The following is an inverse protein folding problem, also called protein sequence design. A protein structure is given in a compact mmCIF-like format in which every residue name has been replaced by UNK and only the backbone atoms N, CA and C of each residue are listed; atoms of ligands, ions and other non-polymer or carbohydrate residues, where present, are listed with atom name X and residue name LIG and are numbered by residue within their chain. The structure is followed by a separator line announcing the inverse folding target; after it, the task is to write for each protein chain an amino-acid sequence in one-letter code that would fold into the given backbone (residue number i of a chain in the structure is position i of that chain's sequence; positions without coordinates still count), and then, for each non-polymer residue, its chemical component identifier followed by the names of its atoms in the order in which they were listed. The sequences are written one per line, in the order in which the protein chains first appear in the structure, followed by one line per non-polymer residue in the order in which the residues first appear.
data_IF_043939912116
#
_entry.id   IF_043939912116
#
_cell.length_a   1.000
_cell.length_b   1.000
_cell.length_c   1.000
_cell.angle_alpha   90.00
_cell.angle_beta   90.00
_cell.angle_gamma   90.00
#
_symmetry.space_group_name_H-M   'P 1'
#
loop_
_entity.id
_entity.type
_entity.pdbx_description
1 polymer ?
#
# COMPACT_ATOMS: atom_id res chain seq x y z
N UNK A 1 17.06 -5.58 -28.78
CA UNK A 1 16.00 -6.00 -29.82
C UNK A 1 14.96 -6.25 -28.95
N UNK A 2 14.62 -7.83 -28.40
CA UNK A 2 13.51 -8.50 -27.68
C UNK A 2 12.68 -7.47 -26.46
N UNK A 3 13.42 -6.41 -25.58
CA UNK A 3 13.40 -5.48 -24.63
C UNK A 3 12.81 -4.11 -25.19
N UNK A 4 13.26 -3.65 -25.75
CA UNK A 4 12.50 -2.41 -26.49
C UNK A 4 11.43 -2.55 -27.26
N UNK A 5 10.99 -3.51 -27.72
CA UNK A 5 9.81 -4.32 -28.37
C UNK A 5 8.68 -4.42 -27.52
N UNK A 6 9.52 -5.28 -26.36
CA UNK A 6 8.29 -5.63 -24.96
C UNK A 6 7.65 -3.83 -24.44
N UNK A 7 8.46 -3.23 -24.42
CA UNK A 7 8.22 -1.58 -24.29
C UNK A 7 7.57 -1.01 -24.74
N UNK A 8 7.28 -1.07 -26.36
CA UNK A 8 6.60 -0.36 -27.11
C UNK A 8 5.30 -0.86 -27.10
N UNK A 9 5.01 -2.45 -27.43
CA UNK A 9 3.89 -2.93 -27.39
C UNK A 9 3.30 -3.03 -26.00
N UNK A 10 3.69 -2.98 -25.06
CA UNK A 10 3.17 -2.39 -23.06
C UNK A 10 2.69 -0.77 -23.76
N UNK A 11 3.61 0.19 -24.26
CA UNK A 11 3.04 1.37 -24.26
C UNK A 11 2.03 1.46 -25.30
N UNK A 12 1.31 0.88 -26.53
CA UNK A 12 1.02 0.69 -27.02
C UNK A 12 -0.32 0.06 -26.60
N UNK A 13 -0.82 -0.80 -26.02
CA UNK A 13 -1.38 -1.69 -25.49
C UNK A 13 -1.46 -1.64 -23.65
N UNK A 14 -1.01 -0.93 -22.65
CA UNK A 14 -1.08 -1.56 -21.29
C UNK A 14 -1.74 -2.23 -20.82
N UNK A 15 -1.38 -3.05 -19.62
CA UNK A 15 -1.89 -3.65 -19.29
C UNK A 15 -1.45 -3.55 -17.53
N UNK A 16 -2.38 -4.12 -16.34
CA UNK A 16 -2.22 -4.03 -15.05
C UNK A 16 -1.08 -4.56 -14.30
N UNK A 17 0.29 -4.09 -14.29
CA UNK A 17 1.08 -4.60 -13.87
C UNK A 17 1.43 -4.39 -12.39
N UNK A 18 0.53 -3.35 -11.56
CA UNK A 18 0.53 -3.33 -9.76
C UNK A 18 -0.93 -3.28 -9.19
N UNK A 19 -1.07 -4.50 -8.46
CA UNK A 19 -2.58 -4.53 -7.62
C UNK A 19 -3.44 -2.67 -7.75
N UNK A 20 -4.58 -2.75 -7.74
CA UNK A 20 -5.67 -1.80 -7.69
C UNK A 20 -5.35 -0.64 -6.95
N UNK A 21 -5.21 0.66 -8.17
CA UNK A 21 -6.32 1.16 -8.41
C UNK A 21 -6.69 2.05 -7.78
N UNK A 22 -7.07 1.97 -6.20
CA UNK A 22 -6.67 2.98 -5.51
C UNK A 22 -5.77 3.86 -6.07
N UNK A 23 -6.49 4.99 -6.64
CA UNK A 23 -5.94 6.50 -7.69
C UNK A 23 -5.90 6.93 -6.45
N UNK A 24 -4.99 7.13 -5.48
CA UNK A 24 -4.62 8.25 -5.10
C UNK A 24 -4.62 9.46 -6.19
N UNK A 25 -5.01 9.35 -7.65
CA UNK A 25 -4.76 9.87 -8.27
C UNK A 25 -7.12 10.14 -9.03
N UNK A 26 -7.06 9.94 -8.26
CA UNK A 26 -8.98 10.59 -8.51
C UNK A 26 -9.68 9.29 -8.99
N UNK A 27 -11.16 9.54 -8.90
CA UNK A 27 -12.08 8.49 -9.30
C UNK A 27 -12.11 7.78 -9.99
N UNK A 28 -12.86 6.56 -10.36
CA UNK A 28 -13.24 6.00 -11.86
C UNK A 28 -12.76 6.52 -12.84
N UNK A 29 -12.60 8.15 -13.15
CA UNK A 29 -12.79 8.61 -14.69
C UNK A 29 -11.11 9.43 -14.88
N UNK A 30 -10.19 9.12 -13.90
CA UNK A 30 -8.64 9.07 -14.06
C UNK A 30 -7.71 7.80 -14.29
N UNK A 31 -8.11 7.12 -15.41
CA UNK A 31 -7.30 6.10 -15.36
C UNK A 31 -5.89 6.21 -15.56
N UNK A 32 -5.01 6.61 -15.17
CA UNK A 32 -3.84 6.70 -14.57
C UNK A 32 -2.79 5.45 -14.99
N UNK A 33 -2.15 5.15 -16.22
CA UNK A 33 -1.24 4.19 -16.16
C UNK A 33 -0.03 4.45 -15.82
N UNK A 34 0.04 5.91 -15.11
CA UNK A 34 1.50 6.02 -14.22
C UNK A 34 2.42 4.49 -13.62
N UNK A 35 1.54 4.34 -12.58
CA UNK A 35 1.66 3.29 -12.22
C UNK A 35 2.36 1.91 -12.95
N UNK A 36 1.71 1.45 -13.86
CA UNK A 36 2.04 0.82 -14.55
C UNK A 36 3.37 0.83 -15.27
N UNK A 37 3.53 2.49 -16.06
CA UNK A 37 4.63 2.44 -16.33
C UNK A 37 5.62 2.38 -15.55
N UNK A 38 6.15 3.02 -14.51
CA UNK A 38 7.00 3.04 -13.57
C UNK A 38 7.19 1.53 -12.97
N UNK A 39 6.12 0.53 -12.92
CA UNK A 39 6.56 -1.05 -12.30
C UNK A 39 7.27 -1.69 -13.35
N UNK A 40 6.91 -1.28 -14.62
CA UNK A 40 7.91 -1.94 -16.24
C UNK A 40 8.95 -1.58 -15.62
N UNK A 41 9.06 -0.10 -15.80
CA UNK A 41 10.63 0.11 -15.55
C UNK A 41 11.50 -0.79 -14.12
N UNK A 42 10.57 -0.90 -13.16
CA UNK A 42 11.06 -1.18 -12.48
C UNK A 42 11.71 -2.86 -12.58
N UNK A 43 10.91 -3.34 -13.30
CA UNK A 43 11.12 -4.91 -14.18
C UNK A 43 12.19 -4.89 -15.01
N UNK A 44 12.50 -3.63 -15.65
CA UNK A 44 13.67 -3.52 -16.61
C UNK A 44 14.71 -3.37 -15.88
N UNK A 45 14.83 -2.75 -14.78
CA UNK A 45 16.08 -2.66 -13.79
C UNK A 45 16.68 -3.84 -13.54
N UNK A 46 15.19 -4.56 -12.99
CA UNK A 46 15.57 -6.28 -12.16
C UNK A 46 16.32 -6.80 -13.79
N UNK A 47 15.89 -6.71 -14.79
CA UNK A 47 16.31 -7.45 -16.11
C UNK A 47 17.97 -6.93 -16.21
N UNK A 48 18.54 -5.77 -16.12
CA UNK A 48 19.35 -5.36 -16.36
C UNK A 48 20.75 -5.46 -14.78
N UNK A 49 20.07 -5.51 -13.82
CA UNK A 49 21.10 -6.34 -12.64
C UNK A 49 21.04 -4.83 -12.31
N UNK A 50 20.33 -3.80 -12.12
CA UNK A 50 20.40 -2.42 -11.78
C UNK A 50 19.36 -2.59 -10.22
N UNK A 51 18.53 -3.43 -10.15
CA UNK A 51 17.98 -4.13 -8.98
C UNK A 51 17.81 -5.50 -8.61
N UNK A 52 17.54 -5.78 -7.42
CA UNK A 52 17.82 -6.99 -6.92
C UNK A 52 16.74 -7.87 -7.18
N UNK A 53 15.28 -7.70 -6.77
CA UNK A 53 13.82 -8.28 -7.53
C UNK A 53 13.09 -7.06 -7.17
N UNK A 54 11.47 -7.46 -8.05
CA UNK A 54 10.03 -6.74 -7.73
C UNK A 54 9.59 -7.31 -7.40
N UNK A 55 8.38 -7.02 -6.14
CA UNK A 55 7.60 -7.75 -5.28
C UNK A 55 5.97 -7.14 -6.35
N UNK A 56 5.09 -8.15 -6.06
CA UNK A 56 3.97 -8.47 -6.83
C UNK A 56 3.41 -8.87 -5.70
N UNK A 57 2.75 -7.70 -4.68
CA UNK A 57 1.47 -7.96 -2.97
C UNK A 57 0.17 -8.45 -3.48
N UNK A 58 0.20 -9.93 -3.81
CA UNK A 58 -1.24 -9.98 -3.51
C UNK A 58 -2.18 -9.50 -5.06
N UNK A 59 -1.15 -9.93 -6.63
CA UNK A 59 -2.02 -9.47 -7.66
C UNK A 59 -3.25 -10.29 -8.15
N UNK A 60 -4.33 -9.59 -8.34
CA UNK A 60 -6.02 -10.08 -8.27
C UNK A 60 -5.71 -11.35 -9.66
N UNK A 61 -6.41 -12.23 -9.51
CA UNK A 61 -6.45 -13.22 -10.77
C UNK A 61 -5.90 -12.70 -12.00
N UNK A 62 -6.97 -11.83 -12.57
CA UNK A 62 -7.24 -10.88 -13.62
C UNK A 62 -5.42 -10.22 -13.82
N UNK A 63 -4.52 -9.98 -12.55
CA UNK A 63 -3.75 -9.08 -13.00
C UNK A 63 -2.45 -10.60 -13.31
N UNK A 64 -2.60 -11.69 -12.38
CA UNK A 64 -1.40 -12.63 -12.45
C UNK A 64 -0.59 -13.61 -13.75
N UNK A 65 -2.01 -12.76 -14.33
CA UNK A 65 -1.71 -13.53 -15.91
C UNK A 65 -0.61 -12.52 -17.11
N UNK A 66 -1.04 -11.32 -16.69
CA UNK A 66 -0.42 -10.20 -17.09
C UNK A 66 1.03 -9.92 -16.28
N UNK A 67 0.83 -10.03 -15.23
CA UNK A 67 2.52 -10.34 -14.45
C UNK A 67 3.54 -11.09 -15.12
N UNK A 68 2.42 -12.61 -15.50
CA UNK A 68 3.64 -13.63 -15.44
C UNK A 68 4.12 -13.77 -17.05
N UNK A 69 3.26 -13.14 -17.70
CA UNK A 69 3.40 -12.50 -19.63
C UNK A 69 4.44 -11.81 -19.62
N UNK A 70 4.70 -10.54 -19.06
CA UNK A 70 5.64 -9.46 -18.93
C UNK A 70 7.05 -10.48 -18.90
N UNK A 71 6.78 -11.21 -17.16
CA UNK A 71 8.37 -11.76 -16.67
C UNK A 71 8.81 -12.56 -17.92
N UNK A 72 8.27 -13.69 -18.48
CA UNK A 72 8.26 -14.16 -19.56
C UNK A 72 8.83 -13.76 -20.84
N UNK A 73 8.33 -12.46 -21.37
CA UNK A 73 8.82 -12.14 -22.11
C UNK A 73 9.78 -11.30 -22.04
N UNK A 74 10.52 -10.95 -20.69
CA UNK A 74 11.41 -10.06 -20.09
C UNK A 74 12.60 -11.23 -19.85
N UNK A 75 12.32 -12.80 -20.02
CA UNK A 75 13.02 -13.46 -19.42
C UNK A 75 13.82 -13.24 -17.78
N UNK A 76 12.51 -13.20 -17.13
CA UNK A 76 12.65 -12.76 -15.36
C UNK A 76 11.97 -14.04 -14.99
N UNK A 77 12.88 -14.73 -13.85
CA UNK A 77 12.28 -15.68 -13.03
C UNK A 77 10.89 -15.33 -12.09
N UNK A 78 10.17 -15.59 -12.00
CA UNK A 78 8.48 -15.59 -11.35
C UNK A 78 8.94 -16.18 -9.96
N UNK A 79 9.08 -16.21 -8.93
CA UNK A 79 8.53 -17.34 -7.69
C UNK A 79 7.36 -16.76 -6.70
N UNK A 80 6.38 -17.24 -6.53
CA UNK A 80 5.19 -17.14 -5.96
C UNK A 80 6.06 -17.74 -3.88
N UNK A 81 5.66 -16.94 -3.14
CA UNK A 81 5.78 -16.94 -1.87
C UNK A 81 4.79 -16.63 -1.24
N UNK A 82 4.74 -16.61 0.49
CA UNK A 82 4.17 -16.65 1.15
C UNK A 82 4.34 -15.32 2.03
N UNK A 83 4.03 -14.54 2.38
CA UNK A 83 4.45 -13.31 3.10
C UNK A 83 3.51 -13.04 4.65
N UNK A 84 4.55 -13.29 5.50
CA UNK A 84 3.86 -13.34 7.68
C UNK A 84 4.27 -11.49 7.13
N UNK A 85 3.07 -10.91 6.66
CA UNK A 85 3.09 -9.47 7.12
C UNK A 85 3.76 -8.92 8.84
N UNK A 86 4.48 -8.82 9.63
CA UNK A 86 4.47 -8.28 10.75
C UNK A 86 5.26 -7.23 10.40
N UNK A 87 4.22 -6.07 10.80
CA UNK A 87 4.55 -4.48 11.13
C UNK A 87 5.67 -4.69 11.93
N UNK A 88 6.13 -3.38 11.95
CA UNK A 88 7.61 -3.22 13.41
C UNK A 88 6.58 -2.20 13.93
N UNK A 89 6.45 -2.54 15.60
CA UNK A 89 6.22 -1.16 16.55
C UNK A 89 6.82 0.39 15.84
N UNK A 90 5.86 0.92 15.82
CA UNK A 90 6.25 2.92 15.80
C UNK A 90 7.40 2.58 16.52
N UNK A 91 7.94 3.75 16.16
CA UNK A 91 9.24 4.50 17.39
C UNK A 91 8.14 5.39 18.63
N UNK A 92 7.12 5.94 18.12
CA UNK A 92 6.36 6.78 19.19
C UNK A 92 5.21 6.38 19.29
N UNK A 93 5.01 5.85 20.64
CA UNK A 93 3.72 5.03 21.50
C UNK A 93 2.78 6.15 22.01
N UNK A 94 1.51 6.36 21.52
CA UNK A 94 0.30 6.98 22.69
C UNK A 94 -0.26 6.08 23.32
N UNK A 95 -0.28 4.91 22.71
CA UNK A 95 -1.83 3.78 23.56
C UNK A 95 -1.09 2.76 24.47
N UNK A 96 -1.26 2.35 25.23
CA UNK A 96 -1.00 1.61 26.77
C UNK A 96 0.19 0.29 25.88
N UNK A 97 1.17 0.45 26.72
CA UNK A 97 1.90 -1.05 26.43
C UNK A 97 1.51 -2.15 26.31
N UNK A 98 0.43 -2.51 27.33
CA UNK A 98 -0.21 -3.78 27.12
C UNK A 98 -0.76 -3.83 25.82
N UNK A 99 -1.55 -2.81 25.47
CA UNK A 99 -2.29 -2.79 24.27
C UNK A 99 -1.42 -3.12 22.74
N UNK A 100 -0.63 -2.22 23.10
CA UNK A 100 -0.01 -2.34 22.12
C UNK A 100 0.77 -4.09 22.17
N UNK A 101 1.63 -4.41 23.18
CA UNK A 101 2.21 -5.61 23.21
C UNK A 101 0.77 -6.42 22.28
N UNK A 102 -0.23 -6.55 22.90
CA UNK A 102 -1.62 -7.52 22.44
C UNK A 102 -1.85 -7.16 20.63
N UNK A 103 -1.92 -5.93 20.48
CA UNK A 103 -1.81 -5.73 18.91
C UNK A 103 -0.60 -6.55 18.07
N UNK A 104 0.61 -6.68 18.75
CA UNK A 104 1.35 -6.92 17.89
C UNK A 104 1.23 -8.49 17.74
N UNK A 105 0.82 -9.01 18.76
CA UNK A 105 0.32 -10.63 18.98
C UNK A 105 -1.07 -10.93 18.04
N UNK A 106 -1.32 -10.11 17.81
CA UNK A 106 -2.71 -10.12 17.12
C UNK A 106 -2.84 -9.49 15.60
N UNK A 107 -1.44 -9.25 15.22
CA UNK A 107 -1.23 -8.63 13.73
C UNK A 107 -1.37 -9.91 12.75
N UNK A 108 -0.61 -10.66 13.05
CA UNK A 108 -0.87 -11.90 12.07
C UNK A 108 -1.90 -12.56 11.78
N UNK A 109 -3.05 -12.64 12.99
CA UNK A 109 -4.67 -12.99 13.34
C UNK A 109 -5.29 -12.36 13.02
N UNK A 110 -5.20 -11.02 12.29
CA UNK A 110 -5.81 -10.09 12.46
C UNK A 110 -5.89 -9.42 11.03
N UNK A 111 -4.62 -9.27 10.71
CA UNK A 111 -4.46 -8.68 9.30
C UNK A 111 -4.42 -9.84 8.58
N UNK A 112 -5.23 -11.03 8.52
CA UNK A 112 -5.68 -11.98 8.08
C UNK A 112 -5.87 -12.05 6.55
N UNK A 113 -4.55 -12.06 5.97
CA UNK A 113 -4.10 -13.08 5.04
C UNK A 113 -2.51 -13.85 5.36
N UNK A 114 -3.04 -14.70 6.51
CA UNK A 114 -1.58 -15.35 6.58
C UNK A 114 -1.64 -15.77 5.66
N UNK A 115 -0.41 -15.72 5.34
CA UNK A 115 0.22 -15.76 3.81
C UNK A 115 -0.44 -15.32 2.64
N UNK A 116 -0.28 -13.65 2.44
CA UNK A 116 -0.53 -12.88 1.06
C UNK A 116 0.06 -13.50 0.05
N UNK A 117 -0.16 -14.12 -0.91
CA UNK A 117 0.23 -14.65 -2.52
C UNK A 117 1.31 -13.42 -2.51
N UNK A 118 2.32 -13.64 -2.91
CA UNK A 118 3.55 -12.69 -3.42
C UNK A 118 4.29 -13.26 -4.44
N UNK A 119 4.50 -12.56 -5.57
CA UNK A 119 5.20 -12.60 -6.41
C UNK A 119 6.35 -12.06 -6.22
N UNK A 120 7.62 -12.98 -6.73
CA UNK A 120 8.83 -11.86 -6.88
C UNK A 120 9.41 -12.25 -7.83
N UNK A 121 9.46 -11.36 -8.87
CA UNK A 121 10.03 -11.37 -10.25
C UNK A 121 11.61 -10.90 -9.69
N UNK A 122 12.32 -12.00 -10.64
CA UNK A 122 14.07 -12.00 -9.74
C UNK A 122 15.00 -12.33 -11.20
N UNK A 123 16.42 -12.17 -10.96
CA UNK A 123 17.18 -12.63 -12.83
C UNK A 123 17.37 -13.86 -12.76
N UNK A 124 17.45 -14.29 -11.64
CA UNK A 124 17.92 -16.03 -11.56
C UNK A 124 18.06 -16.34 -10.26
N UNK A 125 17.52 -17.77 -10.16
CA UNK A 125 17.07 -18.89 -9.17
C UNK A 125 18.28 -18.29 -7.18
N UNK A 126 19.49 -17.88 -7.97
CA UNK A 126 20.41 -17.30 -6.99
C UNK A 126 20.25 -16.50 -6.15
N UNK A 127 19.55 -15.11 -6.91
CA UNK A 127 18.98 -13.91 -6.35
C UNK A 127 17.44 -14.00 -5.72
N UNK A 128 16.62 -14.85 -5.97
CA UNK A 128 15.52 -15.29 -5.87
C UNK A 128 15.54 -16.21 -4.42
N UNK A 129 16.45 -17.09 -4.40
CA UNK A 129 16.76 -17.48 -2.79
C UNK A 129 16.94 -16.84 -2.42
N UNK A 130 17.59 -15.41 -2.01
CA UNK A 130 18.73 -15.05 -0.81
C UNK A 130 16.98 -13.74 -0.67
N UNK A 131 16.02 -14.10 -1.43
CA UNK A 131 15.19 -13.14 -0.93
C UNK A 131 13.78 -13.88 -0.64
N UNK A 132 13.81 -15.65 -0.85
CA UNK A 132 13.31 -16.50 -0.38
C UNK A 132 13.58 -16.52 1.28
N UNK A 133 13.44 -16.19 1.91
CA UNK A 133 13.40 -16.39 3.56
C UNK A 133 12.20 -16.26 4.20
N UNK A 134 11.68 -16.98 4.82
CA UNK A 134 10.28 -17.63 5.67
C UNK A 134 9.88 -16.28 6.59
N UNK A 135 10.81 -14.52 6.58
CA UNK A 135 10.12 -14.15 6.63
C UNK A 135 10.08 -12.73 5.99
N UNK A 136 9.00 -12.39 5.40
CA UNK A 136 9.42 -10.93 4.73
C UNK A 136 7.92 -9.85 5.53
N UNK A 137 9.06 -8.93 6.01
CA UNK A 137 8.30 -7.57 6.69
C UNK A 137 8.47 -6.71 5.89
N UNK A 138 8.18 -5.13 6.17
CA UNK A 138 8.24 -3.89 5.25
C UNK A 138 9.31 -3.64 5.14
N UNK A 139 10.72 -4.00 6.10
CA UNK A 139 11.89 -3.76 5.70
C UNK A 139 12.20 -4.89 4.78
N UNK A 140 12.13 -6.14 4.93
CA UNK A 140 12.92 -6.84 3.51
C UNK A 140 12.31 -6.11 2.47
N UNK A 141 11.19 -5.68 2.31
CA UNK A 141 10.28 -5.57 0.86
C UNK A 141 11.17 -4.39 0.50
N UNK A 142 11.39 -3.36 1.56
CA UNK A 142 12.34 -2.47 1.10
C UNK A 142 13.70 -2.24 0.72
N UNK A 143 14.34 -3.51 1.44
CA UNK A 143 15.93 -3.75 0.79
C UNK A 143 15.31 -4.44 -0.77
N UNK A 144 14.84 -5.52 -1.26
CA UNK A 144 14.25 -6.18 -2.42
C UNK A 144 14.21 -5.05 -3.18
N UNK A 145 13.48 -3.95 -3.03
CA UNK A 145 12.73 -3.02 -4.07
C UNK A 145 13.80 -1.80 -3.90
N UNK A 146 15.13 -2.00 -3.09
CA UNK A 146 15.67 -0.76 -2.84
C UNK A 146 15.64 0.46 -2.45
N UNK A 147 14.31 0.17 -1.79
CA UNK A 147 13.65 1.57 -1.22
C UNK A 147 14.86 2.42 -0.06
N UNK A 148 14.96 3.48 0.01
CA UNK A 148 15.72 3.94 0.97
C UNK A 148 15.11 3.84 2.62
N UNK A 149 16.10 3.44 3.94
CA UNK A 149 15.53 2.75 4.80
C UNK A 149 14.64 3.94 6.05
N UNK A 150 15.34 5.07 5.44
CA UNK A 150 14.30 6.13 5.94
C UNK A 150 13.04 6.02 6.04
N UNK A 151 12.63 6.12 4.47
CA UNK A 151 11.21 6.15 4.00
C UNK A 151 10.51 4.72 4.05
N UNK A 152 11.08 3.40 4.33
CA UNK A 152 10.55 2.58 4.99
C UNK A 152 10.16 2.37 6.17
N UNK A 153 11.10 3.39 6.97
CA UNK A 153 10.78 3.51 8.84
C UNK A 153 9.63 4.31 8.67
N UNK A 154 9.85 5.62 7.97
CA UNK A 154 8.33 6.53 7.78
C UNK A 154 6.85 5.10 7.61
N UNK A 155 7.19 4.53 6.88
CA UNK A 155 6.08 3.94 6.24
C UNK A 155 5.63 3.04 7.11
N UNK A 156 6.61 2.36 7.90
CA UNK A 156 5.95 1.62 9.29
C UNK A 156 5.42 2.58 10.25
N UNK A 157 6.29 3.49 10.73
CA UNK A 157 5.71 4.68 11.56
C UNK A 157 4.00 5.19 11.14
N UNK A 158 3.42 5.08 10.15
CA UNK A 158 2.38 5.75 9.03
C UNK A 158 1.43 4.56 9.53
N UNK A 159 1.69 3.22 9.41
CA UNK A 159 0.73 2.22 9.46
C UNK A 159 0.72 2.28 11.17
N UNK A 160 1.73 2.30 11.85
CA UNK A 160 1.29 2.33 13.67
C UNK A 160 1.13 3.31 13.99
N UNK A 161 1.01 4.75 13.34
CA UNK A 161 -0.22 5.74 13.99
C UNK A 161 -1.49 5.69 13.06
N UNK A 162 -1.28 4.69 12.34
CA UNK A 162 -3.23 4.37 12.45
C UNK A 162 -3.78 3.64 13.66
N UNK A 163 -3.51 2.56 13.97
CA UNK A 163 -3.79 1.74 14.63
C UNK A 163 -3.47 2.98 16.02
N UNK A 164 -2.98 3.87 16.58
CA UNK A 164 -2.62 4.66 17.39
C UNK A 164 -4.02 5.58 17.14
N UNK A 165 -4.44 6.02 16.12
CA UNK A 165 -5.62 6.87 16.13
C UNK A 165 -6.49 5.88 16.09
N UNK A 166 -7.22 4.94 15.81
CA UNK A 166 -7.76 4.11 16.43
C UNK A 166 -8.45 3.59 18.10
N UNK A 167 -6.89 3.79 18.62
CA UNK A 167 -6.90 4.19 20.04
C UNK A 167 -7.85 5.39 20.29
N UNK A 168 -6.99 6.19 19.75
CA UNK A 168 -7.55 7.23 20.52
C UNK A 168 -8.92 7.49 20.08
N UNK A 169 -9.77 6.83 18.85
CA UNK A 169 -11.23 6.77 18.86
C UNK A 169 -12.09 6.31 19.93
N UNK A 170 -10.93 5.04 20.21
CA UNK A 170 -12.09 4.35 21.03
C UNK A 170 -12.07 5.22 22.48
N UNK A 171 -10.36 5.87 23.01
CA UNK A 171 -10.80 6.45 24.33
C UNK A 171 -12.51 7.25 24.63
N UNK A 172 -12.40 7.95 23.19
CA UNK A 172 -13.30 8.79 23.26
C UNK A 172 -14.79 8.58 23.61
N UNK A 173 -15.13 6.66 23.15
CA UNK A 173 -16.23 6.08 22.80
C UNK A 173 -16.25 5.80 24.63
N UNK A 174 -17.37 6.34 25.39
CA UNK A 174 -17.08 5.89 27.10
C UNK A 174 -17.79 4.71 27.54
N UNK A 175 -18.98 4.28 26.37
CA UNK A 175 -20.24 3.01 26.66
C UNK A 175 -19.39 1.98 25.66
N UNK A 176 -19.93 0.75 26.40
CA UNK A 176 -19.16 -0.54 25.57
C UNK A 176 -20.31 -0.95 24.63
N UNK A 177 -21.78 -0.96 25.28
CA UNK A 177 -22.58 -1.01 24.85
C UNK A 177 -22.69 -0.22 23.23
N UNK A 178 -21.64 1.13 23.00
CA UNK A 178 -21.98 2.01 22.11
C UNK A 178 -20.78 1.27 21.09
N UNK A 179 -19.54 0.86 21.73
CA UNK A 179 -18.43 0.59 20.62
C UNK A 179 -19.08 -1.13 20.08
N UNK A 180 -20.05 -1.82 21.12
CA UNK A 180 -20.85 -3.22 20.40
C UNK A 180 -21.49 -2.66 19.09
N UNK A 181 -22.45 -1.84 19.49
CA UNK A 181 -23.23 -1.16 18.14
C UNK A 181 -22.35 -1.04 17.28
N UNK A 182 -21.80 0.02 17.49
CA UNK A 182 -20.74 1.08 15.88
C UNK A 182 -20.22 0.08 15.25
N UNK A 183 -19.18 -1.22 16.18
CA UNK A 183 -18.61 -2.53 15.57
C UNK A 183 -19.49 -3.06 14.56
N UNK A 184 -20.93 -3.59 14.47
CA UNK A 184 -21.99 -4.31 14.14
C UNK A 184 -22.49 -3.41 13.08
N UNK A 185 -22.82 -1.77 13.16
CA UNK A 185 -23.55 -1.33 12.15
C UNK A 185 -22.55 -1.59 10.80
N UNK A 186 -21.21 -0.96 11.38
CA UNK A 186 -20.13 -0.82 10.39
C UNK A 186 -19.88 -1.98 9.71
N UNK A 187 -19.69 -3.51 10.09
CA UNK A 187 -19.60 -4.60 9.61
C UNK A 187 -21.09 -5.22 8.86
N UNK A 188 -22.25 -4.46 9.02
CA UNK A 188 -23.44 -4.55 7.98
C UNK A 188 -23.32 -3.66 6.83
N UNK A 189 -22.44 -2.52 7.01
CA UNK A 189 -22.55 -1.47 5.90
C UNK A 189 -21.36 -1.77 5.29
N UNK A 190 -19.92 -2.89 5.77
CA UNK A 190 -19.51 -3.55 4.82
C UNK A 190 -19.73 -5.01 3.84
N UNK A 191 -20.55 -5.23 4.24
CA UNK A 191 -21.17 -6.63 3.74
C UNK A 191 -20.05 -7.45 4.35
N UNK A 192 -19.63 -7.80 5.18
CA UNK A 192 -18.32 -8.42 6.06
C UNK A 192 -19.32 -9.57 6.35
N UNK A 193 -19.36 -11.02 6.32
CA UNK A 193 -19.67 -12.11 7.30
C UNK A 193 -19.08 -12.25 8.65
N UNK A 194 -19.98 -11.80 9.47
CA UNK A 194 -19.26 -11.63 10.76
C UNK A 194 -19.59 -13.21 11.64
N UNK A 195 -19.74 -14.38 11.04
CA UNK A 195 -19.63 -15.54 11.09
C UNK A 195 -18.15 -16.37 11.34
N UNK A 196 -17.41 -15.54 10.50
CA UNK A 196 -15.50 -15.78 11.01
C UNK A 196 -15.18 -15.38 11.74
N UNK A 197 -15.87 -14.23 12.65
CA UNK A 197 -15.23 -13.46 13.45
C UNK A 197 -15.53 -13.88 14.42
N UNK A 198 -16.59 -14.29 14.99
CA UNK A 198 -17.14 -14.66 16.43
C UNK A 198 -16.25 -16.40 16.21
N UNK A 199 -16.02 -17.23 15.43
CA UNK A 199 -15.41 -18.52 15.26
C UNK A 199 -13.73 -18.31 15.92
N UNK A 200 -13.52 -17.21 15.86
CA UNK A 200 -11.51 -16.50 15.94
C UNK A 200 -11.97 -15.66 17.45
N UNK A 201 -12.66 -15.95 17.27
CA UNK A 201 -12.83 -14.69 19.04
C UNK A 201 -13.66 -15.61 19.97
N UNK A 202 -14.00 -16.68 19.80
CA UNK A 202 -14.82 -17.62 20.57
C UNK A 202 -13.58 -18.56 21.79
N UNK A 203 -12.69 -18.97 20.78
CA UNK A 203 -11.49 -19.81 21.48
C UNK A 203 -10.65 -19.30 22.44
N UNK A 204 -10.96 -17.97 22.88
CA UNK A 204 -10.17 -16.90 23.66
C UNK A 204 -11.49 -17.00 24.89
N UNK A 205 -10.63 -17.56 26.45
CA UNK A 205 -11.40 -17.78 27.47
C UNK A 205 -11.42 -16.71 28.66
N UNK A 206 -10.89 -15.37 28.53
CA UNK A 206 -10.83 -14.28 29.15
C UNK A 206 -11.34 -13.20 28.02
N UNK A 207 -12.14 -12.71 29.00
CA UNK A 207 -13.40 -11.18 29.16
C UNK A 207 -12.50 -10.34 28.71
N UNK A 208 -11.54 -9.91 29.54
CA UNK A 208 -10.89 -9.03 29.05
C UNK A 208 -9.92 -9.08 27.75
N UNK A 209 -9.25 -9.81 27.14
CA UNK A 209 -8.73 -10.50 25.99
C UNK A 209 -9.33 -10.24 24.78
N UNK A 210 -11.00 -10.95 25.27
CA UNK A 210 -12.05 -10.79 24.37
C UNK A 210 -12.32 -9.62 24.04
N UNK A 211 -13.22 -8.58 24.55
CA UNK A 211 -12.93 -7.06 24.99
C UNK A 211 -11.57 -6.35 24.03
N UNK A 212 -10.65 -6.30 24.16
CA UNK A 212 -9.22 -6.22 23.53
C UNK A 212 -9.01 -6.35 22.54
N UNK A 213 -9.70 -7.53 22.04
CA UNK A 213 -9.46 -8.25 20.85
C UNK A 213 -11.13 -7.38 19.58
N UNK A 214 -11.88 -7.06 20.64
CA UNK A 214 -13.15 -6.50 19.71
C UNK A 214 -12.61 -5.23 19.21
N UNK A 215 -11.96 -4.22 20.22
CA UNK A 215 -11.65 -3.07 20.15
C UNK A 215 -10.50 -2.64 18.79
N UNK A 216 -9.67 -3.88 19.12
CA UNK A 216 -8.32 -3.85 18.13
C UNK A 216 -8.73 -4.14 17.04
N UNK A 217 -9.66 -5.19 17.18
CA UNK A 217 -10.62 -5.54 15.63
C UNK A 217 -11.23 -4.23 15.19
N UNK A 218 -12.00 -4.03 15.64
CA UNK A 218 -12.58 -2.02 15.50
C UNK A 218 -11.36 -1.36 15.00
N UNK A 219 -10.06 -1.17 15.68
CA UNK A 219 -9.25 -0.10 15.55
C UNK A 219 -8.77 -0.85 13.88
N UNK A 220 -8.51 -2.11 13.57
CA UNK A 220 -8.23 -2.60 12.59
C UNK A 220 -9.15 -2.55 11.30
N UNK A 221 -10.12 -2.81 11.36
CA UNK A 221 -11.27 -2.55 10.12
C UNK A 221 -11.38 -1.12 10.28
N UNK A 222 -11.14 -0.04 10.88
CA UNK A 222 -11.25 1.04 11.21
C UNK A 222 -10.00 1.33 9.93
N UNK A 223 -8.97 1.16 10.33
CA UNK A 223 -7.62 1.44 9.93
C UNK A 223 -7.08 1.45 8.72
N UNK A 224 -7.89 0.28 8.22
CA UNK A 224 -8.03 -0.51 6.46
C UNK A 224 -9.20 0.01 5.80
N UNK A 225 -10.27 0.29 6.59
CA UNK A 225 -11.50 1.06 5.88
C UNK A 225 -12.08 1.69 5.79
N UNK A 226 -11.58 3.01 7.01
CA UNK A 226 -12.47 4.02 7.70
C UNK A 226 -11.34 5.29 8.09
N UNK A 227 -10.20 5.02 7.40
CA UNK A 227 -9.97 6.31 6.93
C UNK A 227 -11.03 6.94 5.76
N UNK A 228 -11.59 6.06 4.98
CA UNK A 228 -12.65 6.37 4.37
C UNK A 228 -14.05 6.97 4.76
N UNK A 229 -14.68 6.05 5.76
CA UNK A 229 -16.21 6.26 6.05
C UNK A 229 -16.03 6.88 7.83
N UNK A 230 -15.00 7.24 8.53
CA UNK A 230 -15.32 8.23 9.71
C UNK A 230 -15.93 9.76 9.55
N UNK A 231 -16.96 9.89 9.90
CA UNK A 231 -17.50 11.33 9.88
C UNK A 231 -16.55 12.40 11.02
N UNK A 232 -15.20 12.04 10.90
CA UNK A 232 -14.26 12.62 12.02
C UNK A 232 -13.55 13.32 10.64
N UNK A 233 -13.82 15.27 11.15
CA UNK A 233 -13.40 16.20 10.23
C UNK A 233 -11.66 16.24 10.11
N UNK A 234 -11.03 15.68 11.13
CA UNK A 234 -9.73 15.74 10.97
C UNK A 234 -9.28 14.53 10.64
N UNK A 235 -9.89 13.31 10.40
CA UNK A 235 -9.53 12.14 9.39
C UNK A 235 -9.57 12.57 8.00
N UNK A 236 -11.01 13.27 7.62
CA UNK A 236 -10.88 13.90 6.29
C UNK A 236 -10.16 14.57 5.87
N UNK A 237 -9.38 16.00 6.67
CA UNK A 237 -8.50 16.54 6.53
C UNK A 237 -7.03 15.98 6.24
N UNK A 238 -6.81 15.10 7.46
CA UNK A 238 -5.64 14.17 7.18
C UNK A 238 -5.42 13.35 5.76
N UNK A 239 -6.41 12.95 5.20
CA UNK A 239 -6.35 11.79 4.18
C UNK A 239 -6.38 13.05 3.15
N UNK A 240 -7.03 14.05 3.27
CA UNK A 240 -7.35 15.18 2.12
C UNK A 240 -5.58 15.35 1.86
N UNK A 241 -4.93 16.01 3.19
CA UNK A 241 -3.17 16.34 2.56
C UNK A 241 -2.92 15.22 2.66
N UNK A 242 -2.66 14.20 2.85
CA UNK A 242 -2.12 12.94 2.62
C UNK A 242 -2.15 12.70 0.94
N UNK A 243 -3.77 12.49 0.11
CA UNK A 243 -3.50 12.78 -1.18
C UNK A 243 -2.86 14.07 -1.66
N UNK A 244 -2.91 14.89 -1.08
CA UNK A 244 -2.01 16.10 -2.06
C UNK A 244 -0.52 16.09 -1.70
N UNK A 245 -0.21 15.31 -1.04
CA UNK A 245 1.58 14.70 -0.73
C UNK A 245 1.86 13.75 -1.56
N UNK A 246 0.84 12.81 -1.64
CA UNK A 246 1.41 11.90 -3.14
C UNK A 246 1.31 12.26 -4.09
N UNK A 247 0.26 13.21 -4.71
CA UNK A 247 0.51 13.99 -5.80
C UNK A 247 1.26 14.71 -6.29
N UNK A 248 2.20 15.52 -4.56
CA UNK A 248 2.97 16.04 -5.45
C UNK A 248 4.39 15.25 -4.93
N UNK A 249 4.44 14.43 -4.31
CA UNK A 249 5.50 13.56 -4.55
C UNK A 249 6.03 12.40 -5.98
N UNK A 250 4.66 12.30 -6.71
CA UNK A 250 4.68 11.19 -7.81
C UNK A 250 5.55 12.67 -9.05
N UNK A 251 4.86 14.05 -8.68
CA UNK A 251 5.58 14.95 -9.08
C UNK A 251 7.01 15.18 -9.34
N UNK A 252 7.49 15.58 -7.71
CA UNK A 252 8.37 15.51 -7.16
C UNK A 252 9.72 14.70 -7.94
N UNK A 253 8.74 12.90 -7.62
CA UNK A 253 10.29 11.57 -7.84
C UNK A 253 9.27 10.70 -8.94
N UNK A 254 9.00 10.78 -10.11
CA UNK A 254 8.21 10.53 -11.10
C UNK A 254 8.91 8.92 -11.41
N UNK A 255 9.78 8.41 -10.56
CA UNK A 255 10.54 7.07 -10.99
C UNK A 255 10.66 6.01 -10.18
N UNK A 256 10.32 6.31 -8.56
CA UNK A 256 10.14 5.72 -7.31
C UNK A 256 8.91 5.51 -6.95
N UNK A 257 8.57 3.88 -6.63
CA UNK A 257 7.77 3.20 -6.45
C UNK A 257 7.43 3.43 -4.48
N UNK A 258 8.08 3.95 -4.05
CA UNK A 258 8.26 3.77 -2.74
C UNK A 258 7.52 5.34 -2.37
N UNK A 259 6.82 5.69 -0.90
CA UNK A 259 6.10 6.75 -0.34
C UNK A 259 7.37 7.12 0.34
N UNK A 260 7.92 8.54 -0.05
CA UNK A 260 8.95 9.34 0.28
C UNK A 260 8.47 10.37 1.39
N UNK A 261 9.29 9.95 2.60
CA UNK A 261 9.28 10.34 3.55
C UNK A 261 9.20 12.06 3.48
N UNK A 262 8.71 13.08 4.97
CA UNK A 262 9.09 14.48 4.96
C UNK A 262 10.41 14.92 4.51
N UNK A 263 11.66 13.97 5.43
CA UNK A 263 12.98 14.58 5.20
C UNK A 263 13.55 14.57 3.72
N UNK A 264 12.74 13.16 2.77
CA UNK A 264 12.94 12.99 1.28
C UNK A 264 12.57 14.17 0.68
N UNK A 265 10.87 14.56 1.06
CA UNK A 265 10.26 15.81 0.39
C UNK A 265 11.13 16.83 0.34
N UNK A 266 11.52 17.20 1.74
CA UNK A 266 12.42 18.70 2.02
C UNK A 266 13.99 18.91 1.42
N UNK A 267 14.36 17.67 0.99
CA UNK A 267 15.80 18.11 1.05
C UNK A 267 16.29 17.40 -0.33
N UNK A 268 17.09 18.10 -1.19
CA UNK A 268 16.91 17.48 -3.19
C UNK A 268 17.88 16.80 -3.21
N UNK A 269 18.89 16.52 -1.89
CA UNK A 269 20.26 15.69 -1.95
C UNK A 269 19.73 14.16 -1.33
N UNK A 270 17.99 14.07 -0.93
CA UNK A 270 17.86 12.83 -0.48
C UNK A 270 18.26 11.31 -0.65
N UNK A 271 17.81 10.35 -0.41
CA UNK A 271 18.34 9.23 -0.37
C UNK A 271 16.98 9.05 -1.74
N UNK A 272 15.69 9.17 -1.62
CA UNK A 272 14.60 9.23 -2.64
C UNK A 272 15.03 10.02 -4.08
N UNK A 273 15.38 11.74 -3.78
CA UNK A 273 15.84 12.01 -5.05
C UNK A 273 17.20 11.68 -5.39
N UNK A 274 18.05 10.99 -4.81
CA UNK A 274 19.24 10.16 -5.62
C UNK A 274 18.90 9.03 -6.41
N UNK A 275 18.00 8.45 -5.77
CA UNK A 275 17.35 6.98 -6.51
C UNK A 275 16.63 7.75 -7.45
N UNK A 276 15.68 8.66 -7.39
CA UNK A 276 15.08 9.36 -8.89
C UNK A 276 15.84 9.36 -10.55
N UNK A 277 17.00 10.11 -9.39
CA UNK A 277 17.67 10.94 -10.61
C UNK A 277 18.41 9.43 -11.42
N UNK A 278 18.82 8.47 -10.45
CA UNK A 278 19.30 7.06 -10.75
C UNK A 278 18.57 6.58 -12.17
N UNK A 279 16.98 6.50 -11.62
CA UNK A 279 15.93 5.60 -12.36
C UNK A 279 15.71 6.83 -13.28
N UNK A 280 15.70 7.87 -13.60
CA UNK A 280 15.21 8.82 -14.33
C UNK A 280 16.57 8.35 -15.67
N UNK A 281 17.76 8.73 -15.28
CA UNK A 281 19.10 8.84 -16.04
C UNK A 281 18.51 7.40 -16.84
N UNK A 282 18.76 6.41 -16.02
CA UNK A 282 18.49 4.88 -17.03
C UNK A 282 17.38 4.60 -17.86
N UNK A 283 15.98 5.61 -17.43
CA UNK A 283 15.20 5.20 -17.90
C UNK A 283 14.81 6.23 -19.35
N UNK A 284 15.53 7.37 -19.07
CA UNK A 284 15.89 8.48 -20.11
C UNK A 284 16.49 7.48 -21.79
N UNK A 285 17.88 7.14 -20.70
CA UNK A 285 18.74 6.78 -22.08
C UNK A 285 18.36 5.18 -22.75
N UNK A 286 17.84 4.35 -22.15
CA UNK A 286 17.55 3.02 -22.65
C UNK A 286 16.17 3.03 -23.00
N UNK A 287 15.20 3.80 -22.43
CA UNK A 287 13.89 3.62 -22.56
C UNK A 287 13.12 4.99 -22.99
N UNK A 288 13.42 5.76 -23.90
CA UNK A 288 12.87 7.13 -23.79
C UNK A 288 11.79 7.59 -24.02
N UNK A 289 11.09 6.56 -24.43
CA UNK A 289 9.14 6.78 -25.24
C UNK A 289 8.74 6.03 -23.44
N UNK A 290 9.07 4.99 -22.80
CA UNK A 290 8.43 5.26 -21.68
C UNK A 290 9.15 5.87 -20.43
N UNK A 291 10.14 6.78 -20.99
CA UNK A 291 10.39 8.10 -19.71
C UNK A 291 9.11 9.22 -20.01
N UNK A 292 8.60 9.30 -21.08
CA UNK A 292 8.04 10.06 -22.11
C UNK A 292 6.88 9.87 -21.05
N UNK A 293 6.21 8.86 -21.05
CA UNK A 293 4.72 8.71 -20.91
C UNK A 293 4.67 8.38 -19.08
N UNK A 294 5.95 8.23 -18.81
CA UNK A 294 6.08 8.63 -17.11
C UNK A 294 6.09 10.03 -16.69
N UNK A 295 6.60 10.92 -17.80
CA UNK A 295 6.58 12.27 -17.40
C UNK A 295 5.02 12.83 -17.81
N UNK A 296 4.64 12.69 -18.64
CA UNK A 296 3.45 13.16 -19.41
C UNK A 296 2.28 12.59 -18.40
N UNK A 297 1.90 11.38 -17.88
CA UNK A 297 0.94 10.82 -17.02
C UNK A 297 1.02 11.51 -15.49
N UNK A 298 2.42 12.05 -14.63
CA UNK A 298 2.38 12.69 -13.30
C UNK A 298 2.16 14.10 -14.02
N UNK A 299 2.64 14.93 -15.23
CA UNK A 299 2.47 15.97 -15.41
C UNK A 299 0.49 16.32 -15.24
N UNK A 300 -0.24 15.49 -15.69
CA UNK A 300 -1.65 15.36 -15.81
C UNK A 300 -2.14 15.06 -13.98
N UNK A 301 -1.28 15.21 -13.28
CA UNK A 301 -1.93 14.88 -11.40
C UNK A 301 -1.93 16.31 -11.20
N UNK A 302 -3.66 16.98 -11.49
CA UNK A 302 -3.12 17.76 -10.30
C UNK A 302 -3.79 17.73 -8.88
N UNK A 303 -2.99 17.99 -8.12
CA UNK A 303 -3.14 17.45 -6.57
C UNK A 303 -4.45 18.08 -6.09
N UNK A 304 -4.80 19.63 -6.05
CA UNK A 304 -5.74 19.92 -5.48
C UNK A 304 -7.23 19.42 -6.08
N UNK A 305 -7.25 18.61 -7.57
CA UNK A 305 -8.34 18.34 -8.42
C UNK A 305 -8.30 16.79 -7.53
N UNK A 306 -7.36 16.26 -6.91
CA UNK A 306 -7.63 14.97 -6.44
C UNK A 306 -8.04 14.99 -5.02
N UNK A 307 -7.56 16.09 -4.58
CA UNK A 307 -7.89 16.75 -2.91
C UNK A 307 -9.55 16.48 -3.25
N UNK A 308 -9.91 17.30 -4.11
CA UNK A 308 -11.44 17.70 -4.44
C UNK A 308 -12.19 16.51 -4.73
N UNK A 309 -12.02 15.33 -5.61
CA UNK A 309 -12.67 14.13 -6.23
C UNK A 309 -12.69 13.43 -4.86
N UNK A 310 -11.65 13.30 -3.82
CA UNK A 310 -11.80 12.77 -2.56
C UNK A 310 -12.57 12.92 -1.81
N UNK A 311 -12.67 14.11 -1.73
CA UNK A 311 -13.58 14.64 -0.40
C UNK A 311 -15.32 14.91 -0.92
N UNK A 312 -15.20 14.90 -2.11
CA UNK A 312 -16.52 15.00 -3.29
C UNK A 312 -16.94 13.04 -3.25
N UNK A 313 -16.15 12.79 -3.44
CA UNK A 313 -16.54 10.63 -3.47
C UNK A 313 -16.64 10.80 -1.98
N UNK A 314 -16.18 10.76 -0.95
CA UNK A 314 -16.63 10.86 0.48
C UNK A 314 -17.70 11.46 0.99
N UNK A 315 -18.12 12.71 0.37
CA UNK A 315 -19.12 13.31 0.17
C UNK A 315 -20.49 12.95 -0.10
N UNK A 316 -20.57 12.21 -0.91
CA UNK A 316 -21.70 11.67 -1.91
C UNK A 316 -22.03 10.30 -2.04
N UNK A 317 -20.34 9.49 -1.68
CA UNK A 317 -20.89 8.21 -1.00
C UNK A 317 -21.76 8.18 0.38
N UNK A 318 -21.85 9.51 1.13
CA UNK A 318 -22.25 9.56 2.33
C UNK A 318 -24.13 9.73 2.60
N UNK A 319 -24.15 10.47 1.34
CA UNK A 319 -25.57 10.96 1.15
C UNK A 319 -26.84 9.60 0.55
N UNK A 320 -26.21 9.35 0.16
CA UNK A 320 -26.80 7.71 -0.88
C UNK A 320 -27.30 6.46 0.31
N UNK A 321 -26.49 6.38 1.09
CA UNK A 321 -26.62 5.52 2.47
C UNK A 321 -27.85 5.95 3.07
N UNK A 322 -28.02 6.76 3.67
CA UNK A 322 -29.50 7.60 4.57
C UNK A 322 -30.72 7.63 3.68
N UNK A 323 -30.71 7.35 2.45
CA UNK A 323 -32.14 7.63 1.92
C UNK A 323 -32.83 5.99 2.04
N UNK A 324 -32.11 4.95 2.48
CA UNK A 324 -32.99 3.61 3.06
C UNK A 324 -33.35 3.63 4.33
#
# INVERSE_FOLDING_TARGET
MIEKDVVKKFIDSPFQLCGDGFDLTGGPEIRNHYRNWVALLHLLLVKHGKKKGFVFSNPPDAEKKDVIRICNKLKLLLKQTNVQVTEIIGKTRKMPEGFASALVKMQPSILVINKIPTWIASRNEATSVEIDSNVFDAKKNGKIEGFPDCCVDAFIERLWNDFELGWELLEEVKDENQVDKEIMRLIKLMGADYTVYENRVSVLTDVTAKQLIRHIHFIVLNTRHRIEEARIPSVIENNAKRTVDYARMFQKYPFVLHLACENCLSDPNSPSAKMNDRLSKFCKNEYPELYERIIDDVKGIDPQKQKSVLEEFWLKNYDYRFQL
#
